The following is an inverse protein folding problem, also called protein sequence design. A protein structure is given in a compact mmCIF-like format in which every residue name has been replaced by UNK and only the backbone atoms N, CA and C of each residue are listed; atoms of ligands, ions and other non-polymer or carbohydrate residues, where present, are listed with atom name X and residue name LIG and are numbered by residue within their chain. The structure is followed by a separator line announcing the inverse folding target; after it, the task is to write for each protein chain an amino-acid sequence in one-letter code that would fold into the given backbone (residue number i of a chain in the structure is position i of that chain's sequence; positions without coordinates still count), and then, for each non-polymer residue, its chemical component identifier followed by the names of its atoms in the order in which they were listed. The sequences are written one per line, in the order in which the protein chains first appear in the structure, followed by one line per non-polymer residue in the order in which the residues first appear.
data_IF_844556403698
#
_entry.id   IF_844556403698
#
_cell.length_a   1.000
_cell.length_b   1.000
_cell.length_c   1.000
_cell.angle_alpha   90.00
_cell.angle_beta   90.00
_cell.angle_gamma   90.00
#
_symmetry.space_group_name_H-M   'P 1'
#
loop_
_entity.id
_entity.type
_entity.pdbx_description
1 polymer ?
#
# COMPACT_ATOMS: atom_id res chain seq x y z
N UNK A 1 17.26 18.51 23.59
CA UNK A 1 15.72 18.49 22.26
C UNK A 1 16.64 17.53 21.24
N UNK A 2 15.94 16.24 21.27
CA UNK A 2 15.53 15.22 20.24
C UNK A 2 15.29 15.76 18.60
N UNK A 3 16.23 16.09 18.04
CA UNK A 3 15.70 16.63 17.05
C UNK A 3 15.95 15.13 15.57
N UNK A 4 14.37 14.97 14.96
CA UNK A 4 14.09 14.17 14.79
C UNK A 4 14.25 14.10 12.80
N UNK A 5 14.98 13.52 12.01
CA UNK A 5 14.91 13.61 11.06
C UNK A 5 14.34 12.55 10.01
N UNK A 6 13.37 12.59 9.23
CA UNK A 6 12.93 11.83 8.00
C UNK A 6 13.63 12.28 7.22
N UNK A 7 14.18 11.27 6.31
CA UNK A 7 15.19 10.98 5.11
C UNK A 7 14.49 10.12 4.17
N UNK A 8 14.43 10.37 2.87
CA UNK A 8 14.21 8.73 1.44
C UNK A 8 15.22 8.76 1.70
N UNK A 9 15.80 7.48 1.38
CA UNK A 9 17.26 6.58 1.40
C UNK A 9 17.15 6.17 0.29
N UNK A 10 16.87 5.00 -0.73
CA UNK A 10 16.54 4.81 -1.73
C UNK A 10 14.96 3.94 -1.97
N UNK A 11 14.48 3.48 -3.34
CA UNK A 11 14.22 2.74 -4.11
C UNK A 11 14.86 1.51 -4.40
N UNK A 12 14.95 0.28 -4.15
CA UNK A 12 15.53 -0.68 -4.60
C UNK A 12 14.91 -1.59 -5.26
N UNK A 13 15.40 -1.84 -6.34
CA UNK A 13 14.53 -3.20 -7.36
C UNK A 13 15.07 -4.42 -6.37
N UNK A 14 13.91 -5.51 -6.18
CA UNK A 14 14.36 -6.68 -5.45
C UNK A 14 14.47 -8.04 -6.66
N UNK A 15 15.80 -8.51 -6.78
CA UNK A 15 15.56 -9.54 -7.70
C UNK A 15 14.92 -11.16 -7.55
N UNK A 16 15.12 -11.14 -5.54
CA UNK A 16 14.33 -12.11 -5.49
C UNK A 16 13.10 -11.71 -3.98
N UNK A 17 11.58 -12.01 -4.63
CA UNK A 17 11.06 -11.73 -3.05
C UNK A 17 10.90 -12.63 -1.76
N UNK A 18 11.80 -13.69 -1.77
CA UNK A 18 12.04 -14.33 -0.18
C UNK A 18 12.64 -13.18 0.84
N UNK A 19 11.80 -13.76 2.20
CA UNK A 19 12.66 -13.16 3.29
C UNK A 19 13.86 -12.70 3.32
N UNK A 20 15.02 -13.89 2.55
CA UNK A 20 16.50 -13.94 2.49
C UNK A 20 17.00 -12.38 1.71
N UNK A 21 15.78 -12.84 0.46
CA UNK A 21 16.53 -11.96 -0.48
C UNK A 21 16.31 -10.20 -0.10
N UNK A 22 14.81 -9.98 0.36
CA UNK A 22 14.61 -8.88 0.99
C UNK A 22 15.09 -8.46 2.24
N UNK A 23 15.74 -9.06 3.05
CA UNK A 23 17.22 -9.04 3.92
C UNK A 23 18.15 -8.32 3.19
N UNK A 24 18.69 -8.97 2.68
CA UNK A 24 20.04 -8.60 1.58
C UNK A 24 19.70 -7.49 0.96
N UNK A 25 18.55 -7.17 0.42
CA UNK A 25 18.82 -6.11 -0.28
C UNK A 25 18.66 -5.11 0.45
N UNK A 26 17.75 -4.95 1.77
CA UNK A 26 17.92 -4.26 2.93
C UNK A 26 19.03 -3.78 3.24
N UNK A 27 20.36 -4.62 3.85
CA UNK A 27 21.16 -4.71 4.21
C UNK A 27 22.19 -4.20 2.96
N UNK A 28 22.11 -4.20 1.85
CA UNK A 28 22.87 -3.95 0.62
C UNK A 28 22.98 -2.39 0.60
N UNK A 29 21.20 -2.15 0.71
CA UNK A 29 21.02 -0.92 0.52
C UNK A 29 21.42 0.52 1.71
N UNK A 30 21.47 -0.30 2.65
CA UNK A 30 22.28 0.62 3.99
C UNK A 30 23.12 0.71 3.97
N UNK A 31 24.51 -0.59 3.74
CA UNK A 31 25.46 -0.78 3.74
C UNK A 31 26.32 0.22 2.54
N UNK A 32 25.23 0.23 1.28
CA UNK A 32 25.38 1.36 0.37
C UNK A 32 25.60 2.70 0.45
N UNK A 33 24.96 3.37 1.54
CA UNK A 33 24.51 4.82 1.98
C UNK A 33 25.22 4.41 3.09
N UNK A 34 26.85 4.18 3.27
CA UNK A 34 27.29 4.21 4.48
C UNK A 34 27.36 3.95 5.64
N UNK A 35 26.38 3.45 5.84
CA UNK A 35 25.84 2.58 7.27
C UNK A 35 26.37 1.16 7.29
N UNK A 36 27.50 1.27 8.28
CA UNK A 36 28.16 0.56 8.98
C UNK A 36 27.67 -0.71 9.03
N UNK A 37 28.16 -2.46 9.31
CA UNK A 37 27.01 -3.30 9.61
C UNK A 37 27.56 -3.10 11.23
N UNK A 38 28.59 -2.87 11.75
CA UNK A 38 28.93 -2.74 13.55
C UNK A 38 28.21 -1.48 13.87
N UNK A 39 27.91 -0.45 12.83
CA UNK A 39 27.17 0.85 13.51
C UNK A 39 25.57 0.61 13.35
N UNK A 40 25.02 0.27 12.64
CA UNK A 40 23.53 -0.87 12.76
C UNK A 40 23.28 -1.60 13.97
N UNK A 41 24.52 -2.69 13.94
CA UNK A 41 24.36 -3.41 15.13
C UNK A 41 23.81 -2.65 16.62
N UNK A 42 24.55 -1.43 16.88
CA UNK A 42 24.28 -0.96 17.98
C UNK A 42 23.51 0.24 17.84
N UNK A 43 22.86 0.83 17.29
CA UNK A 43 22.09 1.89 16.64
C UNK A 43 20.92 1.46 16.12
N UNK A 44 20.48 0.24 15.07
CA UNK A 44 19.30 0.15 14.43
C UNK A 44 18.33 -0.73 15.81
N UNK A 45 17.30 0.51 15.66
CA UNK A 45 16.46 0.32 17.18
C UNK A 45 14.44 -0.14 16.26
N UNK A 46 14.70 0.04 15.33
CA UNK A 46 13.08 -0.32 14.71
C UNK A 46 13.52 -0.08 13.06
N UNK A 47 12.25 -1.17 13.03
CA UNK A 47 11.59 -1.51 12.03
C UNK A 47 10.10 -1.55 11.31
N UNK A 48 9.84 -0.45 10.50
CA UNK A 48 8.06 -0.81 10.35
C UNK A 48 8.28 -1.15 9.14
N UNK A 49 6.84 -2.33 9.07
CA UNK A 49 7.02 -2.97 7.84
C UNK A 49 5.38 -2.68 7.34
N UNK A 50 4.67 -3.34 6.24
CA UNK A 50 3.65 -4.02 6.49
C UNK A 50 3.34 -5.26 6.85
N UNK A 51 1.61 -5.32 7.22
CA UNK A 51 1.42 -7.56 8.00
C UNK A 51 2.13 -8.34 6.79
N UNK A 52 2.46 -8.11 6.11
CA UNK A 52 3.06 -9.06 4.81
C UNK A 52 3.65 -10.37 5.80
N UNK A 53 3.40 -11.81 5.50
CA UNK A 53 4.04 -12.97 6.50
C UNK A 53 5.28 -13.25 5.86
N UNK A 54 6.00 -12.37 4.30
CA UNK A 54 7.77 -12.27 3.94
C UNK A 54 7.89 -11.40 5.61
N UNK A 55 7.52 -10.80 5.64
CA UNK A 55 8.30 -9.27 6.71
C UNK A 55 7.98 -9.57 8.37
N UNK A 56 6.81 -9.93 8.49
CA UNK A 56 6.59 -10.02 10.13
C UNK A 56 6.17 -11.64 10.16
N UNK A 57 6.43 -12.43 9.28
CA UNK A 57 6.41 -14.21 9.68
C UNK A 57 7.34 -14.46 10.39
N UNK A 58 6.64 -15.34 12.00
CA UNK A 58 7.11 -15.69 12.92
C UNK A 58 8.51 -16.64 13.30
N UNK A 59 8.84 -17.64 11.93
CA UNK A 59 9.26 -18.42 11.64
C UNK A 59 10.86 -17.92 11.13
N UNK A 60 10.57 -16.73 9.88
CA UNK A 60 11.56 -16.69 9.03
C UNK A 60 11.46 -15.48 8.11
N UNK A 61 10.28 -14.66 8.93
CA UNK A 61 10.30 -12.97 8.60
C UNK A 61 11.33 -12.25 8.11
N UNK A 62 11.45 -11.45 7.47
CA UNK A 62 12.32 -10.35 7.45
C UNK A 62 13.08 -9.77 8.63
N UNK A 63 11.54 -9.37 9.65
CA UNK A 63 11.48 -8.84 11.10
C UNK A 63 12.31 -10.09 12.18
N UNK A 64 12.18 -11.23 11.75
CA UNK A 64 12.98 -12.30 12.72
C UNK A 64 14.13 -12.51 12.46
N UNK A 65 14.57 -12.41 11.00
CA UNK A 65 15.95 -12.50 10.57
C UNK A 65 16.63 -11.34 11.15
N UNK A 66 16.48 -10.32 10.93
CA UNK A 66 17.17 -8.80 11.13
C UNK A 66 16.98 -8.66 12.86
N UNK A 67 16.47 -9.34 13.62
CA UNK A 67 16.00 -9.40 15.03
C UNK A 67 17.36 -10.66 15.59
N UNK A 68 17.66 -11.83 14.51
CA UNK A 68 18.46 -12.45 15.28
C UNK A 68 20.18 -11.63 14.50
N UNK A 69 20.33 -10.90 13.83
CA UNK A 69 21.71 -10.32 13.68
C UNK A 69 21.98 -9.02 14.56
N UNK A 70 20.27 -8.23 14.72
CA UNK A 70 20.54 -6.98 15.11
C UNK A 70 19.37 -6.67 16.06
N UNK A 71 19.35 -7.41 18.05
CA UNK A 71 19.02 -7.63 18.85
C UNK A 71 18.03 -6.51 19.30
N UNK A 72 18.55 -5.07 19.28
CA UNK A 72 17.66 -3.86 19.59
C UNK A 72 16.74 -3.51 18.55
N UNK A 73 16.24 -4.45 17.24
CA UNK A 73 15.08 -4.17 16.52
C UNK A 73 13.92 -4.34 17.10
N UNK A 74 13.06 -3.53 17.38
CA UNK A 74 11.72 -3.68 17.57
C UNK A 74 10.97 -3.78 16.20
N UNK A 75 10.16 -4.92 15.57
CA UNK A 75 9.52 -4.67 14.83
C UNK A 75 7.92 -4.23 14.86
N UNK A 76 7.60 -3.48 13.87
CA UNK A 76 6.33 -2.85 14.22
C UNK A 76 5.69 -2.80 12.70
N UNK A 77 4.61 -3.14 12.82
CA UNK A 77 3.13 -3.16 11.66
C UNK A 77 2.60 -2.05 11.57
N UNK A 78 3.11 -1.49 10.24
CA UNK A 78 2.61 -0.11 9.73
C UNK A 78 1.34 0.20 10.11
N UNK A 79 0.76 1.26 10.92
CA UNK A 79 -0.12 2.02 11.53
C UNK A 79 -1.12 2.30 10.69
N UNK A 80 -0.88 2.78 9.62
CA UNK A 80 -1.89 3.14 8.58
C UNK A 80 -2.50 1.76 7.73
N UNK A 81 -1.33 0.91 7.73
CA UNK A 81 -2.22 -0.29 6.91
C UNK A 81 -2.76 -1.45 8.33
N UNK A 82 -2.35 -1.46 9.23
CA UNK A 82 -3.81 -2.01 10.55
C UNK A 82 -4.92 -1.00 10.44
N UNK A 83 -5.06 0.51 10.47
CA UNK A 83 -6.28 1.06 10.32
C UNK A 83 -6.76 0.77 8.96
N UNK A 84 -6.19 0.81 7.91
CA UNK A 84 -6.52 0.47 6.32
C UNK A 84 -7.63 -1.15 6.63
N UNK A 85 -7.11 -1.85 7.04
CA UNK A 85 -7.40 -3.44 7.36
C UNK A 85 -8.98 -3.37 8.23
N UNK A 86 -8.56 -2.53 9.59
CA UNK A 86 -9.53 -2.64 9.94
C UNK A 86 -10.84 -1.48 9.92
N UNK A 87 -10.62 -0.50 9.15
CA UNK A 87 -11.63 0.45 8.19
C UNK A 87 -12.36 -0.81 7.23
N UNK A 88 -11.66 -1.70 6.24
CA UNK A 88 -12.06 -2.54 5.35
C UNK A 88 -13.23 -3.56 5.94
N UNK A 89 -12.60 -4.30 7.15
CA UNK A 89 -13.25 -4.92 8.03
C UNK A 89 -14.29 -5.00 8.32
N UNK A 90 -14.78 -3.49 9.27
CA UNK A 90 -15.61 -2.76 9.63
C UNK A 90 -16.85 -2.83 8.21
N UNK A 91 -16.45 -2.26 7.22
CA UNK A 91 -16.67 -1.65 5.84
C UNK A 91 -17.46 -3.41 5.22
N UNK A 92 -16.74 -4.45 5.65
CA UNK A 92 -17.45 -5.51 5.21
C UNK A 92 -18.50 -5.98 5.65
N UNK A 93 -18.51 -5.81 7.04
CA UNK A 93 -20.30 -5.74 7.64
C UNK A 93 -20.80 -4.85 6.97
N UNK A 94 -21.03 -3.89 6.14
CA UNK A 94 -22.12 -2.84 6.09
C UNK A 94 -22.91 -3.35 4.58
N UNK A 95 -23.87 -3.80 4.50
CA UNK A 95 -24.82 -4.24 3.77
C UNK A 95 -25.02 -3.10 2.41
N UNK A 96 -25.30 -2.03 2.82
CA UNK A 96 -25.23 -0.80 1.94
C UNK A 96 -24.03 -0.51 1.07
N UNK A 97 -22.83 -0.51 2.02
CA UNK A 97 -21.77 -0.20 0.55
C UNK A 97 -21.04 -0.99 0.09
N UNK A 98 -21.42 -2.43 0.51
CA UNK A 98 -21.08 -3.57 -0.61
C UNK A 98 -22.36 -3.61 -1.61
N UNK A 99 -23.58 -3.04 -1.78
CA UNK A 99 -24.25 -2.89 -2.60
C UNK A 99 -23.51 -2.04 -3.38
N UNK A 100 -23.50 -0.42 -2.75
CA UNK A 100 -22.71 0.85 -3.37
C UNK A 100 -21.18 0.40 -4.55
N UNK A 101 -20.44 -0.41 -3.75
CA UNK A 101 -19.40 -0.80 -4.47
C UNK A 101 -19.35 -1.96 -5.58
N UNK A 102 -20.32 -2.87 -5.82
CA UNK A 102 -21.10 -3.79 -6.93
C UNK A 102 -22.00 -2.94 -7.65
N UNK A 103 -22.40 -1.64 -7.23
CA UNK A 103 -22.78 -0.71 -8.35
C UNK A 103 -21.81 0.08 -8.87
N UNK A 104 -20.35 0.49 -8.34
CA UNK A 104 -19.72 1.02 -8.91
C UNK A 104 -18.21 0.05 -10.17
N UNK A 105 -18.63 -1.52 -9.34
CA UNK A 105 -18.11 -2.37 -10.12
C UNK A 105 -18.54 -2.63 -11.71
N UNK A 106 -19.81 -2.67 -11.65
CA UNK A 106 -20.71 -2.85 -12.64
C UNK A 106 -20.92 -1.53 -13.28
N UNK A 107 -20.84 -0.48 -13.14
CA UNK A 107 -20.61 0.95 -13.94
C UNK A 107 -19.22 1.12 -14.79
N UNK A 108 -18.15 0.82 -13.81
CA UNK A 108 -16.99 0.54 -14.17
C UNK A 108 -16.46 -0.55 -15.41
N UNK A 109 -17.17 -1.57 -15.11
CA UNK A 109 -17.23 -3.01 -16.04
C UNK A 109 -17.49 -2.66 -17.23
N UNK A 110 -19.12 -1.83 -17.00
CA UNK A 110 -19.63 -1.25 -18.25
C UNK A 110 -19.58 -0.73 -19.28
N UNK A 111 -18.50 0.64 -18.53
CA UNK A 111 -17.97 1.26 -19.84
C UNK A 111 -16.61 1.51 -19.90
N UNK A 112 -15.97 0.41 -19.17
CA UNK A 112 -14.38 0.35 -18.98
C UNK A 112 -13.95 -0.64 -20.68
N UNK A 113 -15.17 -1.45 -20.82
CA UNK A 113 -14.79 -2.74 -21.71
C UNK A 113 -15.79 -2.37 -23.18
N UNK A 114 -16.19 -0.95 -23.27
CA UNK A 114 -17.30 -0.76 -24.40
C UNK A 114 -16.69 0.99 -24.62
N UNK A 115 -15.61 0.83 -25.70
CA UNK A 115 -15.98 2.23 -26.20
C UNK A 115 -16.60 2.65 -27.22
N UNK A 116 -17.55 1.83 -27.41
CA UNK A 116 -18.97 2.79 -28.11
C UNK A 116 -19.53 3.41 -26.79
N UNK A 117 -19.57 2.68 -25.49
CA UNK A 117 -20.32 3.48 -24.25
C UNK A 117 -19.73 4.73 -23.98
N UNK A 118 -18.57 4.56 -24.28
CA UNK A 118 -17.75 5.66 -23.26
C UNK A 118 -17.83 6.91 -24.55
N UNK A 119 -17.85 6.50 -25.83
CA UNK A 119 -18.27 8.11 -26.98
C UNK A 119 -19.76 8.47 -26.39
N UNK A 120 -20.45 7.83 -26.18
CA UNK A 120 -21.76 8.07 -25.93
C UNK A 120 -22.16 8.86 -25.01
N UNK A 121 -20.93 8.24 -23.62
CA UNK A 121 -21.50 8.81 -22.43
C UNK A 121 -20.93 10.20 -22.76
N UNK A 122 -19.53 10.23 -23.15
CA UNK A 122 -18.81 11.67 -23.31
C UNK A 122 -19.76 12.55 -24.56
N UNK A 123 -20.21 12.49 -25.95
CA UNK A 123 -21.63 13.11 -26.33
C UNK A 123 -22.63 13.67 -25.69
N UNK A 124 -23.42 13.07 -24.38
CA UNK A 124 -24.35 13.21 -23.28
C UNK A 124 -23.42 14.65 -22.67
N UNK A 125 -22.43 13.88 -21.90
CA UNK A 125 -22.12 15.05 -20.93
C UNK A 125 -21.39 16.22 -21.59
N UNK A 126 -21.10 15.98 -22.93
CA UNK A 126 -20.78 17.23 -23.71
C UNK A 126 -22.35 18.41 -23.93
N UNK A 127 -23.28 17.66 -24.57
CA UNK A 127 -24.69 18.23 -24.51
C UNK A 127 -25.44 18.58 -22.92
N UNK A 128 -24.96 18.13 -22.30
CA UNK A 128 -25.49 18.46 -20.44
C UNK A 128 -24.42 19.63 -20.07
N UNK A 129 -23.45 19.94 -21.20
CA UNK A 129 -22.42 20.61 -20.38
C UNK A 129 -22.03 20.32 -18.77
N UNK A 130 -21.80 18.91 -19.12
CA UNK A 130 -21.49 18.34 -17.73
C UNK A 130 -19.86 17.96 -17.76
N UNK A 131 -18.93 18.35 -16.63
CA UNK A 131 -17.47 17.18 -16.88
C UNK A 131 -17.83 16.34 -16.42
N UNK A 132 -17.14 15.57 -17.23
CA UNK A 132 -17.11 13.41 -17.03
C UNK A 132 -16.05 13.73 -16.24
N UNK A 133 -16.16 12.83 -15.27
CA UNK A 133 -15.00 12.50 -14.46
C UNK A 133 -14.91 10.85 -14.78
N UNK A 134 -13.34 10.41 -14.91
CA UNK A 134 -12.56 9.34 -15.34
C UNK A 134 -13.57 8.32 -14.04
N UNK A 135 -14.25 7.62 -14.75
CA UNK A 135 -15.07 6.18 -13.64
C UNK A 135 -13.89 5.38 -13.37
N UNK A 136 -13.42 5.46 -12.17
CA UNK A 136 -12.48 4.25 -11.58
C UNK A 136 -12.90 3.13 -11.11
N UNK A 137 -11.96 2.48 -10.77
CA UNK A 137 -12.70 1.13 -10.11
C UNK A 137 -12.38 1.27 -8.60
N UNK A 138 -13.16 0.57 -7.93
CA UNK A 138 -13.32 0.91 -6.54
C UNK A 138 -12.38 -0.30 -6.49
N UNK A 139 -10.79 -0.12 -5.03
CA UNK A 139 -10.08 -1.28 -5.03
C UNK A 139 -10.10 -1.68 -3.53
N UNK A 140 -9.92 -2.77 -3.45
CA UNK A 140 -9.79 -3.22 -2.13
C UNK A 140 -8.82 -3.00 -1.26
N UNK A 141 -7.98 -2.94 -2.45
CA UNK A 141 -6.71 -2.97 -1.15
C UNK A 141 -6.14 -1.30 -0.47
N UNK A 142 -6.75 -0.38 -1.73
CA UNK A 142 -6.18 0.80 -0.91
C UNK A 142 -7.11 1.98 -0.84
N UNK A 143 -8.56 1.51 0.01
CA UNK A 143 -9.42 2.20 0.31
C UNK A 143 -9.29 3.87 0.68
N UNK A 144 -8.79 4.54 1.05
CA UNK A 144 -8.84 5.45 1.73
C UNK A 144 -8.65 6.31 0.04
N UNK A 145 -7.45 6.17 -0.38
CA UNK A 145 -7.41 6.68 -1.63
C UNK A 145 -7.66 6.71 -2.85
N UNK A 146 -8.21 5.21 -3.29
CA UNK A 146 -9.10 5.03 -4.45
C UNK A 146 -10.79 5.53 -4.02
N UNK A 147 -11.18 5.25 -3.35
CA UNK A 147 -12.30 5.02 -3.26
C UNK A 147 -13.14 6.81 -2.97
N UNK A 148 -12.10 7.77 -2.31
CA UNK A 148 -12.20 8.96 -2.67
C UNK A 148 -12.74 9.56 -3.82
N UNK A 149 -11.43 9.40 -4.40
CA UNK A 149 -11.44 9.54 -5.70
C UNK A 149 -12.61 8.95 -6.58
N UNK A 150 -13.30 7.54 -6.22
CA UNK A 150 -14.25 7.28 -7.18
C UNK A 150 -15.54 7.60 -7.08
N UNK A 151 -15.90 8.20 -5.30
CA UNK A 151 -16.97 8.70 -4.90
C UNK A 151 -16.68 10.28 -5.40
N UNK A 152 -15.60 10.97 -5.61
CA UNK A 152 -16.14 12.37 -6.35
C UNK A 152 -16.18 12.40 -7.46
N UNK A 153 -16.22 11.62 -8.59
CA UNK A 153 -16.25 10.92 -9.86
C UNK A 153 -18.33 10.63 -10.23
N UNK A 154 -18.66 10.56 -9.26
CA UNK A 154 -19.95 10.13 -9.38
C UNK A 154 -20.89 11.09 -8.54
#
# INVERSE_FOLDING_TARGET
MWVRFLFFLDIVELSCTTSAGIEKALIDCLTGHGLRLEYLRDHWVGLGTDGASVMLGSKSGVATRLKAIYPLIVSWHCFNHRLELSVNDAIKCCTEVNHFKTFMDLLYSTYSMSPKLQRELTECASELEIQLNRIGRVLDVRWVASNWQTVKAV
#
